data_IF_798260450845
#
_entry.id   IF_798260450845
#
_cell.length_a   1.000
_cell.length_b   1.000
_cell.length_c   1.000
_cell.angle_alpha   90.00
_cell.angle_beta   90.00
_cell.angle_gamma   90.00
#
_symmetry.space_group_name_H-M   'P 1'
#
loop_
_entity.id
_entity.type
_entity.pdbx_description
1 polymer ?
#
# COMPACT_ATOMS: atom_id res chain seq x y z
N UNK A 1 3.49 6.02 32.17
CA UNK A 1 3.81 7.21 30.93
C UNK A 1 2.41 6.66 30.06
N UNK A 2 1.61 7.27 29.29
CA UNK A 2 0.81 6.97 28.58
C UNK A 2 1.14 5.70 26.95
N UNK A 3 0.46 5.14 27.61
CA UNK A 3 0.50 3.82 26.01
C UNK A 3 0.57 4.57 24.54
N UNK A 4 1.02 4.07 23.76
CA UNK A 4 1.24 4.09 22.30
C UNK A 4 -0.37 4.31 21.55
N UNK A 5 -0.47 3.67 21.81
CA UNK A 5 -2.64 3.60 21.59
C UNK A 5 -3.04 4.48 22.45
N UNK A 6 -3.14 4.92 23.54
CA UNK A 6 -3.69 5.96 24.37
C UNK A 6 -2.96 7.17 23.42
N UNK A 7 -1.82 7.83 23.26
CA UNK A 7 -1.12 8.81 22.74
C UNK A 7 -2.30 9.42 21.44
N UNK A 8 -2.13 7.63 20.53
CA UNK A 8 -2.73 7.81 19.43
C UNK A 8 -4.04 7.80 19.17
N UNK A 9 -4.90 7.63 20.11
CA UNK A 9 -6.35 7.61 20.03
C UNK A 9 -6.52 9.30 20.67
N UNK A 10 -5.52 9.86 21.37
CA UNK A 10 -5.62 11.40 21.34
C UNK A 10 -4.79 12.42 20.29
N UNK A 11 -4.83 11.62 19.22
CA UNK A 11 -4.62 12.40 17.70
C UNK A 11 -2.75 12.58 17.34
N UNK A 12 -1.82 12.12 18.64
CA UNK A 12 -0.41 11.85 18.50
C UNK A 12 -0.30 11.07 17.76
N UNK A 13 -0.66 10.85 16.42
CA UNK A 13 -0.81 10.03 15.21
C UNK A 13 0.66 9.84 14.77
N UNK A 14 1.46 11.14 13.97
CA UNK A 14 2.56 11.25 13.83
C UNK A 14 3.84 10.67 14.28
N UNK A 15 3.73 11.57 15.09
CA UNK A 15 4.49 11.45 16.60
C UNK A 15 4.90 9.60 16.50
N UNK A 16 3.50 8.99 16.94
CA UNK A 16 3.66 7.70 17.58
C UNK A 16 4.07 6.81 16.56
N UNK A 17 3.93 6.74 15.39
CA UNK A 17 4.36 6.10 14.24
C UNK A 17 6.05 6.21 14.12
N UNK A 18 6.56 7.70 14.06
CA UNK A 18 7.89 8.33 14.12
C UNK A 18 8.50 7.00 14.92
N UNK A 19 8.18 6.97 16.55
CA UNK A 19 8.59 6.55 17.67
C UNK A 19 8.63 4.81 17.17
N UNK A 20 7.64 4.15 16.97
CA UNK A 20 7.38 3.26 16.39
C UNK A 20 8.33 2.29 15.71
N UNK A 21 8.80 3.36 14.65
CA UNK A 21 9.54 3.04 13.33
C UNK A 21 11.00 2.98 14.19
N UNK A 22 11.41 4.23 15.18
CA UNK A 22 12.67 4.28 15.89
C UNK A 22 12.92 2.55 16.44
N UNK A 23 12.07 2.61 17.19
CA UNK A 23 12.09 1.26 17.89
C UNK A 23 13.16 0.30 17.45
N UNK A 24 12.87 0.15 16.15
CA UNK A 24 13.24 -1.19 14.91
C UNK A 24 13.08 -2.42 15.33
N UNK A 25 13.84 -3.52 15.83
CA UNK A 25 13.63 -4.85 16.39
C UNK A 25 12.91 -4.73 17.51
N UNK A 26 13.49 -3.98 18.03
CA UNK A 26 12.98 -3.50 19.73
C UNK A 26 11.44 -3.79 20.24
N UNK A 27 10.46 -3.41 18.97
CA UNK A 27 9.02 -3.65 18.79
C UNK A 27 9.03 -5.12 19.35
N UNK A 28 9.60 -6.09 19.25
CA UNK A 28 9.35 -7.54 19.05
C UNK A 28 8.99 -7.65 20.54
N UNK A 29 9.53 -6.92 21.73
CA UNK A 29 9.18 -7.27 23.04
C UNK A 29 8.46 -7.10 23.78
N UNK A 30 7.78 -7.95 24.52
CA UNK A 30 6.39 -7.34 25.80
C UNK A 30 7.20 -5.96 26.58
N UNK A 31 6.50 -4.95 26.70
CA UNK A 31 5.38 -5.34 26.63
C UNK A 31 5.04 -4.00 25.20
N UNK A 32 5.83 -3.76 24.63
CA UNK A 32 5.91 -3.11 23.50
C UNK A 32 5.18 -3.07 22.43
N UNK A 33 5.44 -4.44 21.84
CA UNK A 33 4.74 -5.60 20.79
C UNK A 33 2.69 -5.36 20.93
N UNK A 34 2.74 -5.65 22.01
CA UNK A 34 1.24 -5.51 22.71
C UNK A 34 0.60 -4.42 22.04
N UNK A 35 1.11 -3.26 22.70
CA UNK A 35 0.45 -1.92 22.56
C UNK A 35 0.68 -0.88 20.97
N UNK A 36 2.22 -1.28 20.70
CA UNK A 36 2.42 -1.20 18.83
C UNK A 36 1.52 -1.97 17.91
N UNK A 37 1.29 -2.97 18.19
CA UNK A 37 0.29 -3.91 17.35
C UNK A 37 -1.35 -3.23 17.78
N UNK A 38 -1.88 -2.73 18.93
CA UNK A 38 -3.07 -1.96 19.09
C UNK A 38 -2.72 -0.64 18.52
N UNK A 39 -2.14 -0.28 18.38
CA UNK A 39 -1.56 1.29 17.53
C UNK A 39 -2.06 0.98 16.11
N UNK A 40 -0.70 -0.29 15.18
CA UNK A 40 -1.18 -0.54 14.30
C UNK A 40 -2.52 -0.84 13.77
N UNK A 41 -3.09 -1.92 14.59
CA UNK A 41 -4.47 -2.31 13.97
C UNK A 41 -5.93 -0.84 14.11
N UNK A 42 -5.50 -0.12 15.17
CA UNK A 42 -6.47 1.19 15.12
C UNK A 42 -5.69 2.40 13.94
N UNK A 43 -4.41 2.19 13.97
CA UNK A 43 -4.43 2.75 12.48
C UNK A 43 -5.08 2.43 10.78
N UNK A 44 -4.98 1.21 10.71
CA UNK A 44 -5.95 0.56 9.83
C UNK A 44 -7.19 0.62 9.42
N UNK A 45 -7.92 0.33 10.87
CA UNK A 45 -9.47 0.71 11.36
C UNK A 45 -9.67 2.35 10.54
N UNK A 46 -8.85 3.44 10.57
CA UNK A 46 -9.12 4.77 10.56
C UNK A 46 -8.62 4.43 9.26
N UNK A 47 -7.83 3.88 8.34
CA UNK A 47 -7.39 3.51 7.20
C UNK A 47 -9.11 3.18 5.91
N UNK A 48 -9.20 2.52 6.57
CA UNK A 48 -10.50 1.51 6.55
C UNK A 48 -11.79 2.45 6.49
N UNK A 49 -11.93 3.17 7.09
CA UNK A 49 -12.87 3.99 7.50
C UNK A 49 -12.83 5.33 6.16
N UNK A 50 -11.37 5.97 6.15
CA UNK A 50 -11.38 6.78 5.24
C UNK A 50 -11.97 6.37 3.67
N UNK A 51 -10.92 5.16 3.60
CA UNK A 51 -11.50 4.60 2.51
C UNK A 51 -13.08 4.19 2.11
N UNK A 52 -13.53 3.66 3.02
CA UNK A 52 -14.77 3.64 2.55
C UNK A 52 -15.53 4.79 2.50
N UNK A 53 -15.46 5.84 2.95
CA UNK A 53 -15.70 7.27 2.62
C UNK A 53 -15.49 8.19 1.25
N UNK A 54 -14.35 7.95 0.89
CA UNK A 54 -13.32 8.20 -0.24
C UNK A 54 -14.71 7.30 -1.69
N UNK A 55 -14.86 5.94 -1.73
CA UNK A 55 -15.81 5.49 -2.49
C UNK A 55 -16.83 5.64 -2.70
N UNK A 56 -17.74 6.52 -2.35
CA UNK A 56 -19.22 6.83 -2.32
C UNK A 56 -18.80 8.30 -2.79
N UNK A 57 -18.15 9.02 -2.57
CA UNK A 57 -17.68 10.69 -3.07
C UNK A 57 -17.10 10.82 -4.62
N UNK A 58 -16.08 9.55 -4.79
CA UNK A 58 -15.26 9.74 -6.10
C UNK A 58 -16.50 8.94 -7.10
N UNK A 59 -17.64 8.21 -6.82
CA UNK A 59 -18.67 7.79 -7.95
C UNK A 59 -19.14 8.80 -7.33
N UNK A 60 -19.93 9.62 -6.51
CA UNK A 60 -20.76 11.14 -6.73
C UNK A 60 -19.61 12.34 -7.60
N UNK A 61 -18.82 12.30 -7.86
CA UNK A 61 -17.82 13.26 -8.50
C UNK A 61 -17.57 12.95 -10.15
N UNK A 62 -18.18 11.20 -10.56
CA UNK A 62 -17.92 10.89 -11.69
C UNK A 62 -16.81 10.38 -11.92
N UNK A 63 -15.68 9.67 -10.67
CA UNK A 63 -15.12 8.65 -11.05
C UNK A 63 -15.73 7.38 -11.23
N UNK A 64 -15.38 6.62 -12.42
CA UNK A 64 -15.72 5.49 -12.74
C UNK A 64 -14.22 4.36 -12.03
N UNK A 65 -14.86 3.46 -11.30
CA UNK A 65 -13.90 2.33 -10.71
C UNK A 65 -13.88 1.48 -12.12
N UNK A 66 -12.46 1.10 -12.35
CA UNK A 66 -12.39 -0.06 -13.20
C UNK A 66 -13.65 -1.52 -12.85
N UNK A 67 -13.57 -2.11 -12.02
CA UNK A 67 -14.38 -2.58 -11.45
C UNK A 67 -16.30 -2.76 -11.38
N UNK A 68 -16.40 -1.13 -11.30
CA UNK A 68 -17.42 -0.74 -11.66
C UNK A 68 -17.89 -1.12 -12.83
N UNK A 69 -17.24 -0.66 -14.06
CA UNK A 69 -18.38 -0.20 -15.30
C UNK A 69 -16.19 -0.49 -16.51
N UNK A 70 -16.65 -0.53 -17.46
CA UNK A 70 -15.57 -0.84 -18.65
C UNK A 70 -16.00 0.21 -19.42
N UNK A 71 -14.87 0.98 -19.99
CA UNK A 71 -15.26 2.34 -21.35
C UNK A 71 -15.78 1.29 -22.40
N UNK A 72 -17.11 2.01 -22.87
CA UNK A 72 -17.61 1.39 -23.80
C UNK A 72 -17.09 2.14 -25.40
N UNK A 73 -16.57 2.60 -25.46
CA UNK A 73 -15.86 3.20 -26.43
C UNK A 73 -14.52 2.48 -27.01
N UNK A 74 -13.92 1.72 -26.61
CA UNK A 74 -12.66 0.65 -26.71
C UNK A 74 -12.79 -0.51 -26.77
N UNK A 75 -12.35 -1.09 -28.10
CA UNK A 75 -12.01 -2.20 -28.04
C UNK A 75 -11.20 -2.97 -27.54
N UNK A 76 -11.16 -3.66 -26.28
CA UNK A 76 -10.74 -4.87 -25.65
C UNK A 76 -10.38 -6.50 -26.55
N UNK A 77 -9.06 -6.29 -26.03
CA UNK A 77 -9.17 -7.98 -26.58
C UNK A 77 -9.68 -9.01 -25.66
N UNK A 78 -9.60 -9.58 -26.34
CA UNK A 78 -10.35 -11.25 -25.71
C UNK A 78 -9.42 -11.39 -23.99
N UNK A 79 -8.34 -10.84 -24.41
CA UNK A 79 -7.08 -11.32 -22.99
C UNK A 79 -7.36 -10.16 -22.12
N UNK A 80 -7.54 -9.02 -22.55
CA UNK A 80 -8.03 -7.79 -21.53
C UNK A 80 -9.28 -7.82 -20.89
N UNK A 81 -10.14 -7.84 -21.40
CA UNK A 81 -11.65 -8.83 -21.02
C UNK A 81 -11.81 -9.45 -20.00
N UNK A 82 -10.71 -10.64 -19.98
CA UNK A 82 -10.61 -11.81 -18.93
C UNK A 82 -9.95 -10.68 -17.78
N UNK A 83 -8.79 -10.15 -18.10
CA UNK A 83 -8.18 -9.82 -17.03
C UNK A 83 -8.92 -8.97 -16.08
N UNK A 84 -9.30 -7.84 -16.98
CA UNK A 84 -11.12 -7.14 -16.54
C UNK A 84 -11.67 -7.46 -15.44
N UNK A 85 -12.37 -8.66 -15.76
CA UNK A 85 -12.90 -9.36 -15.33
C UNK A 85 -12.61 -10.09 -14.21
N UNK A 86 -11.34 -10.09 -13.98
CA UNK A 86 -10.45 -10.95 -12.95
C UNK A 86 -10.45 -9.69 -11.79
N UNK A 87 -10.15 -8.17 -12.14
CA UNK A 87 -9.81 -6.98 -11.33
C UNK A 87 -10.49 -7.36 -10.20
N UNK A 88 -9.58 -7.15 -9.18
CA UNK A 88 -10.38 -7.25 -7.43
C UNK A 88 -11.33 -6.22 -7.56
N UNK A 89 -12.42 -6.60 -6.25
CA UNK A 89 -13.19 -5.42 -6.26
C UNK A 89 -12.71 -3.56 -5.55
N UNK A 90 -13.42 -3.24 -5.86
CA UNK A 90 -13.11 -1.54 -5.13
C UNK A 90 -12.66 -1.85 -3.56
N UNK A 91 -12.70 -2.79 -2.89
CA UNK A 91 -12.89 -2.88 -2.03
C UNK A 91 -13.29 -4.81 -1.50
N UNK A 92 -11.70 -5.13 -0.62
CA UNK A 92 -12.20 -6.94 -0.37
C UNK A 92 -12.00 -6.99 1.28
N UNK A 93 -12.81 -7.62 1.23
CA UNK A 93 -13.09 -7.56 2.88
C UNK A 93 -11.66 -9.18 3.48
N UNK A 94 -10.90 -8.69 4.47
CA UNK A 94 -10.17 -9.87 4.85
C UNK A 94 -11.01 -11.43 5.17
N UNK A 95 -10.75 -12.25 4.39
CA UNK A 95 -10.95 -13.84 5.06
C UNK A 95 -11.29 -13.86 6.47
N UNK A 96 -12.09 -14.34 7.06
CA UNK A 96 -12.45 -14.54 8.45
C UNK A 96 -10.58 -15.58 9.39
N UNK A 97 -10.13 -15.96 7.70
CA UNK A 97 -8.76 -16.88 8.48
C UNK A 97 -7.84 -16.59 8.43
N UNK A 98 -7.78 -14.82 8.21
CA UNK A 98 -6.55 -13.91 7.46
C UNK A 98 -5.49 -14.43 8.64
N UNK A 99 -5.76 -14.35 9.95
CA UNK A 99 -5.11 -14.43 11.22
C UNK A 99 -4.21 -15.66 10.66
N UNK A 100 -4.59 -16.61 10.35
CA UNK A 100 -3.96 -17.91 10.34
C UNK A 100 -3.64 -17.98 9.07
N UNK A 101 -3.48 -17.64 8.27
CA UNK A 101 -2.98 -17.61 6.68
C UNK A 101 -1.34 -16.27 6.88
N UNK A 102 -1.64 -15.34 7.18
CA UNK A 102 -0.23 -14.72 7.79
C UNK A 102 0.28 -15.22 8.50
N UNK A 103 -0.11 -16.06 9.71
CA UNK A 103 0.98 -16.78 10.71
C UNK A 103 1.48 -17.92 9.79
N UNK A 104 0.71 -18.71 8.62
CA UNK A 104 1.72 -19.52 8.06
C UNK A 104 2.68 -18.76 7.43
N UNK A 105 2.25 -17.78 6.40
CA UNK A 105 3.54 -17.20 6.09
C UNK A 105 4.65 -16.86 6.76
N UNK A 106 4.36 -16.15 7.79
CA UNK A 106 5.55 -15.58 8.49
C UNK A 106 6.68 -16.68 8.99
N UNK A 107 5.91 -17.68 9.38
CA UNK A 107 6.82 -19.05 9.50
C UNK A 107 7.33 -19.32 8.72
N UNK A 108 7.34 -19.01 7.54
CA UNK A 108 8.03 -19.78 5.86
C UNK A 108 8.71 -18.43 5.40
N UNK A 109 8.75 -17.47 5.54
CA UNK A 109 9.04 -16.32 5.03
C UNK A 109 9.72 -15.41 5.94
N UNK A 110 9.60 -15.25 7.30
CA UNK A 110 9.85 -14.22 8.16
C UNK A 110 8.21 -13.00 8.35
N UNK A 111 8.33 -12.18 8.80
CA UNK A 111 7.22 -11.36 9.75
C UNK A 111 7.42 -10.47 9.33
N UNK A 112 6.22 -9.87 8.74
CA UNK A 112 5.71 -8.53 8.15
C UNK A 112 5.54 -7.54 8.93
N UNK A 113 6.04 -6.25 8.16
CA UNK A 113 5.67 -4.76 9.17
C UNK A 113 4.30 -4.91 10.00
N UNK A 114 4.23 -4.67 10.77
CA UNK A 114 3.21 -4.58 12.20
C UNK A 114 1.69 -3.96 11.22
N UNK A 115 2.45 -2.92 10.18
CA UNK A 115 1.48 -1.85 9.11
C UNK A 115 0.49 -2.87 8.33
N UNK A 116 1.52 -3.56 7.57
CA UNK A 116 0.90 -4.63 6.72
C UNK A 116 -0.08 -5.71 7.17
N UNK A 117 1.11 -6.27 8.05
CA UNK A 117 -0.21 -7.36 8.73
C UNK A 117 -1.32 -6.81 9.64
N UNK A 118 -1.73 -5.57 10.31
CA UNK A 118 -2.78 -4.54 10.18
C UNK A 118 -3.42 -4.54 9.26
N UNK A 119 -2.90 -4.12 7.98
CA UNK A 119 -3.21 -4.05 6.66
C UNK A 119 -4.35 -4.61 6.23
N UNK A 120 -3.75 -6.06 5.96
CA UNK A 120 -4.51 -7.35 5.84
C UNK A 120 -5.57 -7.51 6.92
N UNK A 121 -5.62 -7.67 8.04
CA UNK A 121 -6.79 -7.46 9.11
C UNK A 121 -7.59 -7.04 9.02
N UNK A 122 -8.03 -5.81 9.37
CA UNK A 122 -8.21 -4.87 9.41
C UNK A 122 -9.02 -4.03 8.04
N UNK A 123 -7.96 -3.97 7.20
CA UNK A 123 -8.58 -3.53 5.55
C UNK A 123 -9.16 -4.70 4.71
N UNK A 124 -8.54 -5.36 4.53
CA UNK A 124 -8.08 -6.72 3.69
C UNK A 124 -7.51 -6.05 2.01
N UNK A 125 -8.26 -5.15 1.37
CA UNK A 125 -7.79 -4.82 0.05
C UNK A 125 -8.35 -3.76 -0.72
N UNK A 126 -7.97 -3.16 -1.30
CA UNK A 126 -8.34 -1.29 -2.29
C UNK A 126 -8.22 -1.49 -3.27
N UNK A 127 -8.86 -1.38 -4.38
CA UNK A 127 -8.36 -1.15 -5.58
C UNK A 127 -8.96 -0.11 -6.57
N UNK A 128 -8.19 0.87 -6.55
CA UNK A 128 -8.77 2.25 -6.97
C UNK A 128 -8.77 2.42 -8.11
N UNK A 129 -8.32 1.33 -8.95
CA UNK A 129 -8.28 1.41 -10.75
C UNK A 129 -9.40 2.05 -11.24
N UNK A 130 -9.17 2.87 -11.90
CA UNK A 130 -10.45 3.67 -12.75
C UNK A 130 -9.65 3.99 -14.08
N UNK A 131 -10.88 4.60 -14.91
CA UNK A 131 -10.81 5.27 -16.24
C UNK A 131 -10.58 6.44 -15.99
N UNK A 132 -9.72 7.67 -16.80
CA UNK A 132 -10.44 8.59 -17.25
C UNK A 132 -10.42 8.51 -18.91
N UNK A 133 -11.17 9.23 -19.21
CA UNK A 133 -11.37 9.55 -21.04
C UNK A 133 -9.87 9.83 -21.36
N UNK A 134 -9.55 11.05 -21.02
CA UNK A 134 -8.15 11.61 -21.01
C UNK A 134 -7.16 10.31 -21.35
N UNK A 135 -7.47 9.22 -20.78
CA UNK A 135 -6.24 8.41 -20.98
C UNK A 135 -4.90 8.79 -20.21
N UNK A 136 -5.06 9.84 -19.26
CA UNK A 136 -3.75 10.06 -18.19
C UNK A 136 -3.83 9.11 -17.50
N UNK A 137 -2.18 9.17 -17.18
CA UNK A 137 -1.56 8.41 -16.07
C UNK A 137 -1.96 9.06 -15.19
N UNK A 138 -2.31 8.17 -14.35
CA UNK A 138 -2.79 8.38 -12.49
C UNK A 138 -2.40 7.16 -11.98
N UNK A 139 -2.08 7.75 -10.69
CA UNK A 139 -1.48 6.76 -9.36
C UNK A 139 -2.69 6.54 -8.50
N UNK A 140 -3.69 5.26 -9.03
CA UNK A 140 -4.97 5.22 -7.89
C UNK A 140 -4.71 4.16 -7.18
N UNK A 141 -5.16 4.33 -5.50
CA UNK A 141 -4.32 3.41 -4.97
C UNK A 141 -4.77 1.91 -4.96
N UNK A 142 -4.00 1.62 -5.24
CA UNK A 142 -4.38 0.05 -4.86
C UNK A 142 -3.34 -0.82 -3.72
N UNK A 143 -3.46 -1.68 -3.24
CA UNK A 143 -3.21 -2.49 -1.99
C UNK A 143 -4.47 -4.06 -2.11
N UNK A 144 -3.45 -4.74 -2.94
CA UNK A 144 -3.83 -5.99 -3.65
C UNK A 144 -4.53 -6.43 -1.85
N UNK A 145 -5.80 -7.96 -1.95
CA UNK A 145 -5.89 -8.45 -0.55
C UNK A 145 -4.67 -9.71 -0.61
N UNK A 146 -4.94 -10.02 0.69
CA UNK A 146 -3.59 -10.93 0.58
C UNK A 146 -4.02 -12.11 -0.05
N UNK A 147 -2.75 -12.68 -0.67
CA UNK A 147 -2.48 -13.74 -1.64
C UNK A 147 -1.10 -14.47 -1.66
N UNK A 148 -0.99 -15.82 -0.96
CA UNK A 148 0.28 -15.63 -0.93
C UNK A 148 1.45 -16.15 -2.29
N UNK A 149 0.52 -15.99 -3.35
CA UNK A 149 1.40 -16.14 -4.72
C UNK A 149 1.93 -14.45 -4.73
N UNK A 150 1.34 -13.36 -4.21
CA UNK A 150 2.45 -12.03 -3.89
C UNK A 150 3.34 -12.12 -3.09
N UNK A 151 4.13 -12.92 -2.49
CA UNK A 151 5.40 -13.28 -2.13
C UNK A 151 5.99 -13.79 -3.22
N UNK A 152 7.40 -13.08 -3.68
CA UNK A 152 8.07 -13.59 -4.06
C UNK A 152 9.10 -14.09 -3.95
N UNK A 153 10.22 -15.08 -3.95
CA UNK A 153 11.47 -15.60 -3.90
C UNK A 153 12.18 -14.45 -3.98
N UNK A 154 13.07 -14.35 -2.72
CA UNK A 154 14.44 -13.86 -2.82
C UNK A 154 15.32 -14.07 -4.23
N UNK A 155 15.69 -12.97 -5.18
CA UNK A 155 16.51 -13.10 -6.24
C UNK A 155 17.43 -13.27 -5.84
N UNK A 156 18.32 -14.55 -6.40
CA UNK A 156 19.93 -14.50 -6.29
C UNK A 156 20.89 -14.15 -6.72
N UNK A 157 20.42 -12.95 -7.61
CA UNK A 157 21.11 -11.98 -8.44
C UNK A 157 20.53 -10.28 -7.83
N UNK A 158 21.32 -9.36 -8.12
CA UNK A 158 20.50 -8.18 -7.53
C UNK A 158 20.06 -7.31 -9.11
N UNK A 159 19.34 -6.86 -9.33
CA UNK A 159 18.92 -6.57 -10.68
C UNK A 159 19.64 -6.07 -11.61
N UNK A 160 19.86 -6.69 -12.69
CA UNK A 160 20.51 -6.05 -13.98
C UNK A 160 20.89 -5.07 -14.55
N UNK A 161 19.37 -4.27 -14.19
CA UNK A 161 19.06 -2.66 -14.55
C UNK A 161 19.73 -2.03 -13.21
N UNK A 162 21.08 -2.29 -11.83
CA UNK A 162 21.66 -0.94 -11.55
C UNK A 162 23.37 -0.24 -12.35
N UNK A 163 22.94 -0.52 -13.86
CA UNK A 163 24.11 -0.18 -14.20
C UNK A 163 23.63 1.40 -14.77
N UNK A 164 22.83 2.00 -14.70
CA UNK A 164 22.04 3.17 -15.21
C UNK A 164 22.32 3.99 -13.89
N UNK A 165 23.20 3.48 -12.91
CA UNK A 165 23.57 4.69 -11.46
C UNK A 165 25.14 4.53 -11.86
N UNK A 166 25.87 4.03 -12.75
CA UNK A 166 27.20 4.16 -12.81
C UNK A 166 28.00 5.36 -13.38
N UNK A 167 27.45 6.14 -13.09
CA UNK A 167 28.33 7.55 -13.41
C UNK A 167 28.46 8.40 -12.13
N UNK A 168 28.95 8.00 -11.24
CA UNK A 168 29.63 8.78 -10.35
C UNK A 168 30.03 8.50 -8.79
N UNK A 169 29.48 7.51 -8.19
CA UNK A 169 29.81 6.96 -6.76
C UNK A 169 30.98 5.86 -6.78
N UNK A 170 32.14 5.56 -6.99
CA UNK A 170 32.60 4.18 -6.03
C UNK A 170 32.93 4.66 -4.37
N UNK A 171 31.94 4.03 -3.61
CA UNK A 171 32.29 4.07 -2.55
C UNK A 171 31.78 2.34 -1.92
N UNK A 172 32.79 1.80 -1.31
CA UNK A 172 32.67 0.84 -0.37
C UNK A 172 31.10 -0.48 -1.46
N UNK A 173 31.96 -1.54 -1.20
CA UNK A 173 31.13 -2.99 -1.85
C UNK A 173 30.57 -3.32 -0.53
N UNK A 174 29.19 -2.72 -0.71
CA UNK A 174 27.98 -2.76 0.13
C UNK A 174 28.12 -4.30 0.25
N UNK A 175 27.54 -4.97 1.85
CA UNK A 175 28.04 -6.62 1.42
C UNK A 175 25.98 -6.89 0.97
N UNK A 176 26.49 -7.37 0.09
CA UNK A 176 25.28 -7.71 -0.78
C UNK A 176 23.97 -8.32 0.46
N UNK A 177 22.93 -7.59 -0.24
CA UNK A 177 21.67 -7.86 0.86
C UNK A 177 21.55 -9.09 1.06
N UNK A 178 21.34 -9.30 2.19
CA UNK A 178 20.81 -11.14 2.64
C UNK A 178 19.58 -11.04 1.76
N UNK A 179 19.63 -12.31 1.30
CA UNK A 179 18.32 -13.08 0.84
C UNK A 179 16.92 -12.52 1.57
N UNK A 180 15.88 -11.79 0.93
CA UNK A 180 14.81 -11.50 1.63
C UNK A 180 14.01 -11.71 0.58
N UNK A 181 12.35 -12.37 1.23
CA UNK A 181 11.04 -12.28 0.49
C UNK A 181 10.93 -10.92 -0.01
N UNK A 182 9.80 -10.98 -0.62
CA UNK A 182 8.97 -9.44 -0.57
C UNK A 182 7.50 -10.01 -1.23
N UNK A 183 6.85 -9.01 -0.59
CA UNK A 183 5.35 -8.88 -0.84
C UNK A 183 4.77 -7.99 -2.17
N UNK A 184 4.65 -8.32 -3.04
CA UNK A 184 4.20 -7.60 -4.20
C UNK A 184 2.60 -7.19 -3.78
N UNK A 185 2.71 -5.53 -3.25
CA UNK A 185 1.32 -4.97 -2.85
C UNK A 185 0.82 -4.54 -3.74
N UNK A 186 0.76 -4.09 -5.02
CA UNK A 186 0.24 -3.36 -6.09
C UNK A 186 1.16 -3.55 -6.87
N UNK A 187 0.80 -3.12 -8.23
CA UNK A 187 0.93 -2.93 -9.89
C UNK A 187 1.78 -1.61 -9.19
N UNK A 188 2.93 -0.76 -10.25
CA UNK A 188 3.40 -0.06 -10.45
C UNK A 188 2.14 1.42 -11.25
N UNK A 189 2.42 2.73 -11.39
CA UNK A 189 1.57 3.47 -11.80
C UNK A 189 1.36 3.34 -13.57
N UNK A 190 2.00 3.24 -14.05
CA UNK A 190 2.12 2.12 -15.55
C UNK A 190 1.26 1.34 -16.03
N UNK A 191 1.01 0.32 -14.62
CA UNK A 191 0.65 -1.12 -14.93
C UNK A 191 -0.82 -0.76 -14.72
N UNK A 192 -0.85 -0.06 -13.74
CA UNK A 192 -2.09 0.27 -13.27
C UNK A 192 -3.08 1.40 -14.38
N UNK A 193 -2.44 1.81 -15.23
CA UNK A 193 -2.55 2.61 -16.59
C UNK A 193 -2.97 1.63 -18.15
N UNK A 194 -2.96 0.44 -17.40
CA UNK A 194 -2.96 -0.46 -18.46
C UNK A 194 -1.74 -0.38 -19.65
N UNK A 195 -0.65 -0.05 -19.52
CA UNK A 195 0.54 0.25 -20.15
C UNK A 195 2.11 -0.60 -19.80
N UNK A 196 2.77 -1.12 -20.60
CA UNK A 196 3.97 -1.87 -19.92
C UNK A 196 4.80 -0.83 -19.05
N UNK A 197 5.35 -1.26 -17.77
CA UNK A 197 5.34 -0.36 -16.36
C UNK A 197 6.85 -0.99 -16.14
N UNK A 198 7.11 -0.60 -15.07
CA UNK A 198 8.09 -1.20 -14.48
C UNK A 198 8.44 -2.01 -13.31
N UNK A 199 8.69 -2.44 -12.02
CA UNK A 199 8.54 -3.24 -11.08
C UNK A 199 7.66 -2.72 -10.22
N UNK A 200 6.53 -3.60 -9.38
CA UNK A 200 5.84 -3.51 -8.83
C UNK A 200 5.87 -2.80 -7.53
N UNK A 201 4.85 -2.45 -6.55
CA UNK A 201 5.37 -1.57 -4.97
C UNK A 201 4.87 -2.85 -4.64
N UNK A 202 6.19 -2.82 -3.58
CA UNK A 202 6.66 -4.07 -3.12
C UNK A 202 7.01 -3.45 -1.69
N UNK A 203 7.11 -4.54 -0.28
CA UNK A 203 7.07 -4.64 0.86
C UNK A 203 8.17 -6.05 1.26
N UNK A 204 9.58 -4.96 1.29
CA UNK A 204 10.91 -6.35 2.06
C UNK A 204 9.90 -7.43 3.15
N UNK A 205 10.24 -8.23 3.37
CA UNK A 205 9.72 -9.19 4.54
C UNK A 205 10.83 -9.60 5.73
N UNK A 206 10.79 -9.37 6.54
CA UNK A 206 12.26 -9.42 7.67
C UNK A 206 12.44 -10.46 8.61
N UNK A 207 13.24 -10.67 9.15
CA UNK A 207 13.62 -11.97 10.35
C UNK A 207 13.22 -11.00 11.24
N UNK A 208 12.61 -10.25 11.89
CA UNK A 208 12.87 -9.38 12.50
C UNK A 208 11.46 -8.47 12.58
N UNK A 209 10.73 -8.55 13.55
CA UNK A 209 9.15 -7.68 13.57
C UNK A 209 9.90 -5.99 13.51
N UNK A 210 8.74 -4.77 12.69
CA UNK A 210 9.43 -3.47 12.49
C UNK A 210 7.79 -3.21 12.31
N UNK A 211 7.64 -1.99 12.48
CA UNK A 211 6.25 -1.33 12.64
C UNK A 211 5.93 -1.12 11.47
N UNK A 212 6.81 -0.54 10.74
CA UNK A 212 6.82 -0.40 9.16
C UNK A 212 7.51 -0.34 8.40
N UNK A 213 7.70 -0.20 6.86
CA UNK A 213 8.86 -0.86 5.97
C UNK A 213 8.52 0.77 5.04
N UNK A 214 9.84 0.29 4.54
CA UNK A 214 9.74 1.70 3.14
C UNK A 214 8.91 0.56 1.89
N UNK A 215 8.30 1.49 0.79
CA UNK A 215 7.56 0.89 0.14
C UNK A 215 8.66 1.46 -1.18
N UNK A 216 8.83 -0.16 -1.71
CA UNK A 216 9.88 -0.29 -2.67
C UNK A 216 9.36 0.35 -4.34
N UNK A 217 10.50 0.64 -5.48
CA UNK A 217 9.82 1.09 -6.68
C UNK A 217 8.44 2.35 -6.82
N UNK A 218 8.05 2.72 -5.54
CA UNK A 218 7.30 3.79 -5.48
C UNK A 218 7.84 5.29 -5.17
N UNK A 219 7.63 5.95 -5.79
CA UNK A 219 8.21 7.17 -6.39
C UNK A 219 8.81 8.58 -4.80
N UNK A 220 7.92 8.52 -3.93
CA UNK A 220 7.25 9.34 -3.18
C UNK A 220 9.02 8.64 -2.03
N UNK A 221 9.60 7.73 -2.24
CA UNK A 221 11.04 7.13 -1.13
C UNK A 221 10.15 6.79 0.54
N UNK A 222 8.67 6.61 0.39
CA UNK A 222 8.13 6.43 1.94
C UNK A 222 8.52 5.41 2.50
N UNK A 223 7.44 5.32 3.63
CA UNK A 223 6.84 4.34 4.03
C UNK A 223 5.68 3.91 3.30
N UNK A 224 5.07 2.34 4.30
CA UNK A 224 3.70 2.47 3.91
C UNK A 224 2.95 3.26 4.56
N UNK A 225 2.80 3.12 5.54
CA UNK A 225 1.98 4.29 6.49
C UNK A 225 1.68 5.42 6.02
N UNK A 226 3.23 5.90 5.63
CA UNK A 226 2.89 7.57 5.00
C UNK A 226 2.53 7.52 3.76
N UNK A 227 2.67 6.54 3.16
CA UNK A 227 1.68 6.41 1.55
C UNK A 227 0.42 5.95 1.57
N UNK A 228 -0.21 5.46 2.40
CA UNK A 228 -1.74 5.61 3.00
C UNK A 228 -2.24 6.94 3.69
N UNK A 229 -1.19 8.00 4.25
CA UNK A 229 -1.60 9.24 4.54
C UNK A 229 -1.70 10.33 3.13
N UNK A 230 -0.27 9.90 2.10
CA UNK A 230 -0.58 10.69 1.19
C UNK A 230 -1.40 10.14 -0.15
N UNK A 231 -1.97 9.28 -0.44
CA UNK A 231 -2.98 9.12 -0.75
C UNK A 231 -4.62 9.43 0.22
N UNK A 232 -4.73 9.02 1.14
CA UNK A 232 -5.65 9.83 2.11
C UNK A 232 -5.40 11.22 1.60
N UNK A 233 -4.99 12.08 2.16
CA UNK A 233 -4.75 13.33 1.55
C UNK A 233 -4.82 13.88 -0.08
N UNK A 234 -4.87 12.71 -0.76
CA UNK A 234 -5.09 13.51 -1.97
C UNK A 234 -6.02 12.40 -2.77
N UNK A 235 -7.22 11.90 -2.42
CA UNK A 235 -8.44 11.25 -2.32
C UNK A 235 -8.26 10.31 -3.48
N UNK A 236 -7.35 9.15 -2.84
CA UNK A 236 -7.14 7.97 -3.47
C UNK A 236 -5.60 8.16 -4.18
N UNK A 237 -4.74 9.27 -4.47
CA UNK A 237 -3.59 9.27 -5.40
C UNK A 237 -2.84 9.49 -4.37
N UNK A 238 -1.71 9.29 -4.77
CA UNK A 238 -0.37 9.89 -4.06
C UNK A 238 0.27 11.33 -3.89
N UNK A 239 -0.43 11.91 -5.00
CA UNK A 239 0.06 13.32 -5.31
C UNK A 239 -0.77 14.11 -5.96
N UNK A 240 -1.26 15.32 -6.44
CA UNK A 240 -1.65 16.29 -7.03
C UNK A 240 -1.73 15.84 -8.60
N UNK A 241 -0.64 15.62 -8.77
CA UNK A 241 -0.24 15.46 -10.35
C UNK A 241 -0.83 14.33 -10.67
N UNK A 242 -0.63 13.16 -9.99
CA UNK A 242 -1.41 11.94 -9.96
C UNK A 242 -2.75 11.54 -10.35
N UNK A 243 -3.15 12.97 -9.79
CA UNK A 243 -4.90 12.77 -10.06
C UNK A 243 -5.73 13.10 -11.18
N UNK A 244 -6.86 12.42 -11.66
CA UNK A 244 -7.72 13.13 -12.57
C UNK A 244 -7.86 14.68 -12.23
N UNK A 245 -7.98 15.23 -13.40
CA UNK A 245 -8.51 16.88 -13.44
C UNK A 245 -9.92 16.87 -12.55
N UNK A 246 -10.72 16.04 -12.98
CA UNK A 246 -12.30 16.08 -12.51
C UNK A 246 -12.03 16.13 -10.58
N UNK A 247 -11.40 15.37 -10.58
CA UNK A 247 -11.08 15.21 -8.71
C UNK A 247 -10.34 16.76 -8.22
N UNK A 248 -9.32 16.91 -8.91
CA UNK A 248 -8.10 18.10 -8.36
C UNK A 248 -9.30 19.59 -7.96
N UNK A 249 -10.12 19.42 -8.87
CA UNK A 249 -10.98 20.61 -8.13
C UNK A 249 -12.09 20.26 -6.99
N UNK A 250 -12.44 19.31 -6.34
CA UNK A 250 -13.24 18.30 -5.61
C UNK A 250 -12.69 18.07 -4.41
N UNK A 251 -11.26 18.18 -4.42
CA UNK A 251 -10.52 17.27 -3.04
C UNK A 251 -11.03 17.86 -1.81
N UNK A 252 -11.76 18.80 -1.55
CA UNK A 252 -12.12 19.57 -0.41
C UNK A 252 -13.19 18.83 0.18
N UNK A 253 -13.72 18.24 -1.07
CA UNK A 253 -15.34 17.41 -0.76
C UNK A 253 -15.28 15.51 -0.55
N UNK A 254 -13.90 15.20 -1.37
CA UNK A 254 -13.28 13.70 -1.07
C UNK A 254 -12.72 13.86 0.26
N UNK A 255 -11.82 14.68 0.49
CA UNK A 255 -11.37 14.70 2.06
C UNK A 255 -12.40 15.10 3.42
N UNK A 256 -13.62 16.04 3.22
CA UNK A 256 -14.01 15.99 3.76
C UNK A 256 -14.15 15.14 5.10
N UNK A 257 -13.80 15.71 6.55
CA UNK A 257 -14.20 15.05 7.69
C UNK A 257 -13.45 13.40 7.62
N UNK A 258 -12.19 13.43 7.07
CA UNK A 258 -11.35 12.00 7.20
C UNK A 258 -10.41 12.11 8.48
N UNK A 259 -10.85 11.21 8.85
CA UNK A 259 -9.81 10.37 10.71
C UNK A 259 -8.65 10.72 9.85
N UNK A 260 -7.64 11.77 11.19
CA UNK A 260 -6.27 11.76 11.14
C UNK A 260 -5.56 10.05 11.93
N UNK A 261 -4.55 9.71 10.99
CA UNK A 261 -4.29 8.41 11.04
C UNK A 261 -2.61 8.11 11.22
#
# INVERSE_FOLDING_TARGET
MASYLERYLQGECIQVWAELVALGDQIQNEPIYSDAWAAACETMRRVRQNIERMIPRLRALGYVFLHDQLPKDRDFSVQALAWIQAIPPVRTEPPSNIVVQLGVLEREVGLLPLSLRAFYQEVGGVNFMGWDEEAKIFDPLVVFAFDRELVEEPLEEPPEDSDDWADGYREEEQPLPEEYYHVVIAPDLYHKANMSGGSPYEIRISKTATADAVLLNEEHHTTFVNYLRLCCLHAGFPAREAMPSLLATHLDEVQRDMIPF
#
